data_IF_291364128105
#
_entry.id   IF_291364128105
#
_cell.length_a   1.000
_cell.length_b   1.000
_cell.length_c   1.000
_cell.angle_alpha   90.00
_cell.angle_beta   90.00
_cell.angle_gamma   90.00
#
_symmetry.space_group_name_H-M   'P 1'
#
loop_
_entity.id
_entity.type
_entity.pdbx_description
1 polymer ?
#
# COMPACT_ATOMS: atom_id res chain seq x y z
N UNK A 1 62.71 21.99 33.00
CA UNK A 1 62.57 22.41 31.45
C UNK A 1 62.41 21.36 29.89
N UNK A 2 62.34 19.94 30.36
CA UNK A 2 62.57 19.37 29.12
C UNK A 2 61.09 18.29 29.70
N UNK A 3 60.00 18.48 30.52
CA UNK A 3 58.33 18.13 30.31
C UNK A 3 57.67 18.94 30.42
N UNK A 4 58.08 20.38 29.94
CA UNK A 4 56.57 21.16 29.30
C UNK A 4 56.85 21.11 28.15
N UNK A 5 57.67 20.60 27.26
CA UNK A 5 57.96 20.31 25.74
C UNK A 5 56.97 19.37 25.23
N UNK A 6 56.90 18.30 25.93
CA UNK A 6 55.92 16.95 25.66
C UNK A 6 54.29 17.49 25.69
N UNK A 7 54.23 17.94 26.48
CA UNK A 7 52.55 18.35 26.63
C UNK A 7 51.96 19.45 25.55
N UNK A 8 52.86 20.12 25.24
CA UNK A 8 52.04 21.15 24.23
C UNK A 8 52.60 20.96 22.71
N UNK A 9 53.42 19.82 22.17
CA UNK A 9 53.06 19.17 20.83
C UNK A 9 52.26 18.43 20.68
N UNK A 10 51.36 17.70 21.99
CA UNK A 10 50.29 15.99 21.99
C UNK A 10 48.99 17.38 21.90
N UNK A 11 48.92 18.56 22.64
CA UNK A 11 47.69 19.09 22.72
C UNK A 11 47.48 19.57 20.86
N UNK A 12 49.34 20.29 20.72
CA UNK A 12 48.72 20.89 19.27
C UNK A 12 47.87 19.53 18.56
N UNK A 13 48.78 18.46 18.17
CA UNK A 13 48.07 17.28 17.47
C UNK A 13 46.89 16.67 18.04
N UNK A 14 46.68 17.19 18.62
CA UNK A 14 44.98 16.58 19.06
C UNK A 14 43.90 17.68 18.43
N UNK A 15 44.47 19.35 18.39
CA UNK A 15 43.49 20.16 17.91
C UNK A 15 43.63 19.99 16.25
N UNK A 16 45.09 19.38 15.47
CA UNK A 16 45.03 19.41 14.40
C UNK A 16 44.26 18.36 13.55
N UNK A 17 43.82 17.21 14.58
CA UNK A 17 43.45 16.08 14.38
C UNK A 17 41.54 16.53 14.28
N UNK A 18 40.95 17.49 15.38
CA UNK A 18 39.71 17.37 15.57
C UNK A 18 39.37 18.39 14.56
N UNK A 19 40.52 19.56 14.17
CA UNK A 19 40.33 20.15 13.18
C UNK A 19 39.90 19.84 11.74
N UNK A 20 40.72 18.69 11.30
CA UNK A 20 40.74 17.71 10.06
C UNK A 20 39.58 17.07 10.28
N UNK A 21 39.19 16.39 11.12
CA UNK A 21 37.78 15.48 10.95
C UNK A 21 36.22 16.42 10.96
N UNK A 22 36.29 17.85 11.92
CA UNK A 22 34.99 18.66 11.53
C UNK A 22 35.30 19.04 10.02
N UNK A 23 36.13 19.42 9.41
CA UNK A 23 36.48 20.10 8.38
C UNK A 23 35.99 18.75 7.10
N UNK A 24 36.52 17.72 7.00
CA UNK A 24 36.34 16.58 5.92
C UNK A 24 34.29 16.40 6.43
N UNK A 25 34.30 16.09 7.81
CA UNK A 25 32.82 16.68 7.88
C UNK A 25 31.68 17.51 7.46
N UNK A 26 32.59 19.02 7.36
CA UNK A 26 31.73 20.09 6.76
C UNK A 26 31.63 19.77 5.32
N UNK A 27 32.62 19.27 4.31
CA UNK A 27 32.74 18.87 2.89
C UNK A 27 31.82 18.04 2.56
N UNK A 28 31.77 17.31 3.24
CA UNK A 28 30.34 15.82 3.14
C UNK A 28 28.78 16.88 3.12
N UNK A 29 28.80 18.15 2.76
CA UNK A 29 27.19 18.44 2.88
C UNK A 29 27.12 19.29 1.28
N UNK A 30 27.99 18.52 0.23
CA UNK A 30 27.74 18.77 -1.02
C UNK A 30 26.36 17.97 -1.31
N UNK A 31 25.66 18.29 -2.17
CA UNK A 31 25.02 17.32 -3.32
C UNK A 31 25.66 16.74 -4.01
N UNK A 32 24.99 15.42 -3.73
CA UNK A 32 24.89 14.22 -5.13
C UNK A 32 24.36 13.99 -5.83
N UNK A 33 24.26 14.83 -7.17
CA UNK A 33 23.29 15.14 -8.16
C UNK A 33 22.38 16.31 -7.22
N UNK A 34 20.86 15.81 -7.25
CA UNK A 34 20.01 16.85 -6.66
C UNK A 34 19.58 16.56 -5.25
N UNK A 35 20.16 15.41 -4.96
CA UNK A 35 19.92 15.41 -3.08
C UNK A 35 21.36 15.83 -2.26
N UNK A 36 20.63 16.02 -1.37
CA UNK A 36 21.71 16.64 -0.05
C UNK A 36 22.73 15.41 0.56
N UNK A 37 23.70 15.09 0.38
CA UNK A 37 24.68 13.95 1.07
C UNK A 37 24.03 13.67 2.55
N UNK A 38 23.01 14.90 3.22
CA UNK A 38 23.10 14.29 4.66
C UNK A 38 22.07 13.86 4.66
N UNK A 39 21.17 13.56 3.53
CA UNK A 39 19.82 12.47 3.37
C UNK A 39 20.30 10.96 3.57
N UNK A 40 21.64 10.95 2.87
CA UNK A 40 22.11 9.44 3.10
C UNK A 40 22.33 9.20 4.74
N UNK A 41 23.02 9.87 4.93
CA UNK A 41 22.80 9.86 6.61
C UNK A 41 21.80 9.17 7.37
N UNK A 42 20.68 10.71 7.00
CA UNK A 42 19.60 10.27 8.17
C UNK A 42 18.81 8.48 7.85
N UNK A 43 19.08 8.21 6.71
CA UNK A 43 18.57 6.81 5.92
C UNK A 43 19.61 5.67 6.49
N UNK A 44 20.95 5.94 6.95
CA UNK A 44 21.78 5.27 7.52
C UNK A 44 21.77 5.01 9.12
N UNK A 45 20.86 6.15 9.38
CA UNK A 45 20.76 6.16 10.89
C UNK A 45 19.00 5.46 11.17
N UNK A 46 18.83 4.80 10.24
CA UNK A 46 17.06 4.03 10.54
C UNK A 46 17.44 2.90 11.10
N UNK A 47 17.11 2.39 12.57
CA UNK A 47 17.46 1.32 13.32
C UNK A 47 16.14 0.52 12.84
N UNK A 48 15.12 0.90 12.45
CA UNK A 48 14.15 -0.12 12.43
C UNK A 48 13.56 -0.49 14.66
N UNK A 49 13.91 -0.24 15.15
CA UNK A 49 13.61 -0.85 16.15
C UNK A 49 12.18 -1.42 16.71
N UNK A 50 11.51 -1.61 15.87
CA UNK A 50 10.25 -2.03 15.77
C UNK A 50 10.22 -3.42 15.00
N UNK A 51 11.47 -3.67 13.74
CA UNK A 51 11.39 -5.10 13.40
C UNK A 51 11.43 -5.75 13.56
N UNK A 52 10.57 -7.21 13.39
CA UNK A 52 10.61 -8.38 14.38
C UNK A 52 12.19 -8.71 14.62
N UNK A 53 13.10 -8.61 13.37
CA UNK A 53 14.41 -9.09 13.51
C UNK A 53 15.08 -8.70 15.37
N UNK A 54 14.83 -7.72 15.22
CA UNK A 54 15.06 -6.82 16.55
C UNK A 54 14.19 -6.97 17.80
N UNK A 55 13.01 -7.26 17.51
CA UNK A 55 12.09 -7.68 18.65
C UNK A 55 11.62 -9.17 19.24
N UNK A 56 12.35 -10.39 18.12
CA UNK A 56 12.20 -12.06 18.45
C UNK A 56 12.86 -12.37 19.28
N UNK A 57 13.56 -11.59 19.80
CA UNK A 57 14.53 -12.09 20.87
C UNK A 57 13.48 -11.71 22.94
N UNK A 58 12.91 -11.16 22.47
CA UNK A 58 12.39 -10.20 23.69
C UNK A 58 11.07 -10.54 23.72
N UNK A 59 9.91 -10.91 23.00
CA UNK A 59 8.63 -11.31 22.91
C UNK A 59 8.66 -11.88 22.08
N UNK A 60 6.93 -12.52 21.86
CA UNK A 60 6.22 -13.31 20.99
C UNK A 60 5.98 -12.66 20.02
N UNK A 61 5.85 -13.07 18.74
CA UNK A 61 5.00 -12.55 17.76
C UNK A 61 3.76 -11.83 18.01
N UNK A 62 3.15 -12.08 18.52
CA UNK A 62 1.45 -11.97 18.92
C UNK A 62 1.56 -10.37 19.88
N UNK A 63 2.65 -10.74 20.78
CA UNK A 63 3.01 -9.36 21.20
C UNK A 63 3.31 -8.11 20.61
N UNK A 64 4.27 -8.60 19.85
CA UNK A 64 4.95 -8.32 18.53
C UNK A 64 4.28 -7.28 17.49
N UNK A 65 2.96 -8.19 17.12
CA UNK A 65 2.26 -7.05 16.27
C UNK A 65 0.86 -6.63 16.43
N UNK A 66 0.55 -6.36 18.17
CA UNK A 66 0.04 -5.59 18.56
C UNK A 66 1.01 -4.16 18.87
N UNK A 67 2.02 -4.54 18.92
CA UNK A 67 2.63 -3.15 19.61
C UNK A 67 3.29 -2.56 17.91
N UNK A 68 3.77 -3.31 17.34
CA UNK A 68 4.53 -2.42 16.27
C UNK A 68 2.58 -1.83 15.27
N UNK A 69 1.73 -3.12 15.37
CA UNK A 69 0.48 -2.18 14.67
C UNK A 69 0.07 -0.27 15.71
N UNK A 70 -0.23 -1.10 17.00
CA UNK A 70 -0.40 0.19 17.75
C UNK A 70 0.43 1.52 16.96
N UNK A 71 1.81 1.25 17.15
CA UNK A 71 2.76 2.20 16.70
C UNK A 71 2.30 2.89 14.94
N UNK A 72 1.85 1.44 14.30
CA UNK A 72 1.34 2.13 12.45
C UNK A 72 0.18 3.25 12.97
N UNK A 73 -0.73 2.56 13.76
CA UNK A 73 -1.74 3.83 14.02
C UNK A 73 -1.97 4.77 14.52
N UNK A 74 -0.84 5.04 16.01
CA UNK A 74 -0.54 6.06 16.42
C UNK A 74 0.09 7.25 15.51
N UNK A 75 1.03 6.96 14.64
CA UNK A 75 1.80 7.63 12.95
C UNK A 75 0.91 8.01 12.05
N UNK A 76 0.02 7.11 11.68
CA UNK A 76 -1.64 7.47 11.08
C UNK A 76 -1.97 8.73 11.36
N UNK A 77 -1.65 8.85 12.96
CA UNK A 77 -2.83 10.22 13.70
C UNK A 77 -4.32 9.43 13.06
N UNK A 78 -5.08 11.18 13.86
CA UNK A 78 -6.23 10.29 13.93
C UNK A 78 -7.30 9.58 13.10
N UNK A 79 -7.70 9.06 12.93
CA UNK A 79 -9.25 8.47 11.68
C UNK A 79 -10.25 9.65 11.54
N UNK A 80 -10.92 9.26 10.69
CA UNK A 80 -12.20 10.15 10.19
C UNK A 80 -12.68 9.38 11.10
N UNK A 81 -14.25 10.21 11.74
CA UNK A 81 -14.91 9.97 12.63
C UNK A 81 -16.34 8.98 11.61
N UNK A 82 -16.27 7.52 12.31
CA UNK A 82 -17.00 6.62 11.66
C UNK A 82 -18.61 6.83 11.78
N UNK A 83 -19.12 6.25 10.21
CA UNK A 83 -20.29 6.79 10.28
C UNK A 83 -21.40 5.74 11.71
N UNK A 84 -22.36 7.24 11.56
CA UNK A 84 -23.13 6.01 12.67
C UNK A 84 -24.32 5.08 11.31
N UNK A 85 -24.15 5.41 10.71
CA UNK A 85 -25.24 3.76 9.46
C UNK A 85 -24.36 3.99 8.28
N UNK A 86 -24.41 2.69 6.95
CA UNK A 86 -23.77 2.95 5.89
C UNK A 86 -24.86 3.49 5.13
N UNK A 87 -26.44 3.33 5.45
CA UNK A 87 -27.61 4.22 4.60
C UNK A 87 -26.73 4.24 2.76
N UNK A 88 -26.55 2.61 2.54
CA UNK A 88 -26.33 2.52 1.45
C UNK A 88 -27.09 2.42 0.20
N UNK A 89 -27.30 3.17 -0.43
CA UNK A 89 -28.25 3.55 -1.66
C UNK A 89 -27.58 2.99 -3.10
N UNK A 90 -28.67 2.29 -3.62
CA UNK A 90 -28.34 1.32 -5.28
C UNK A 90 -28.28 2.66 -6.11
N UNK A 91 -27.68 3.37 -6.92
CA UNK A 91 -27.53 4.39 -7.83
C UNK A 91 -27.79 3.59 -9.74
N UNK A 92 -27.40 3.00 -9.45
CA UNK A 92 -27.44 2.12 -10.53
C UNK A 92 -27.35 0.44 -10.70
N UNK A 93 -27.87 -0.54 -11.53
CA UNK A 93 -27.64 -1.85 -11.83
C UNK A 93 -27.55 -2.36 -12.86
N UNK A 94 -26.58 -3.58 -13.27
CA UNK A 94 -26.31 -3.81 -14.74
C UNK A 94 -26.34 -5.68 -14.18
N UNK A 95 -27.07 -6.14 -15.17
CA UNK A 95 -27.13 -7.42 -15.30
C UNK A 95 -25.84 -7.88 -16.35
N UNK A 96 -24.98 -8.75 -15.82
CA UNK A 96 -23.85 -9.09 -16.72
C UNK A 96 -23.78 -11.11 -16.24
N UNK A 97 -22.81 -11.43 -17.30
CA UNK A 97 -22.84 -13.08 -17.46
C UNK A 97 -22.44 -13.36 -15.63
N UNK A 98 -23.16 -13.85 -15.07
CA UNK A 98 -23.11 -14.92 -14.16
C UNK A 98 -23.03 -13.84 -12.36
N UNK A 99 -23.05 -12.86 -12.63
CA UNK A 99 -23.06 -11.68 -11.78
C UNK A 99 -24.12 -10.33 -11.95
N UNK A 100 -24.52 -9.63 -11.01
CA UNK A 100 -24.96 -8.77 -10.92
C UNK A 100 -24.13 -7.15 -10.69
N UNK A 101 -23.93 -5.82 -11.16
CA UNK A 101 -23.08 -5.24 -10.98
C UNK A 101 -23.61 -4.26 -10.64
N UNK A 102 -23.36 -3.46 -9.15
CA UNK A 102 -24.52 -2.18 -8.68
C UNK A 102 -23.37 -0.72 -8.51
N UNK A 103 -23.88 -0.04 -9.25
CA UNK A 103 -23.03 1.25 -8.70
C UNK A 103 -23.79 1.63 -7.33
N UNK A 104 -23.27 1.87 -6.49
CA UNK A 104 -23.94 2.32 -4.51
C UNK A 104 -22.91 3.08 -4.41
N UNK A 105 -23.72 3.82 -3.55
CA UNK A 105 -23.59 5.14 -2.80
C UNK A 105 -23.68 5.31 -1.16
N UNK A 106 -22.92 5.13 0.08
CA UNK A 106 -23.24 4.81 1.18
C UNK A 106 -22.10 5.52 1.72
N UNK A 107 -22.16 6.12 3.22
CA UNK A 107 -21.42 7.01 4.40
C UNK A 107 -20.35 5.70 4.52
N UNK A 108 -18.98 6.37 4.30
CA UNK A 108 -18.08 6.01 4.79
C UNK A 108 -17.06 6.68 6.11
N UNK A 109 -18.09 7.90 6.35
CA UNK A 109 -17.77 8.77 7.28
C UNK A 109 -18.82 9.58 7.74
N UNK A 110 -18.82 10.61 8.99
CA UNK A 110 -19.48 10.96 9.43
C UNK A 110 -19.02 12.60 8.44
N UNK A 111 -18.47 12.68 7.89
CA UNK A 111 -17.86 13.67 7.14
C UNK A 111 -18.22 13.64 5.56
N UNK A 112 -18.55 12.06 5.34
CA UNK A 112 -18.31 11.96 3.57
C UNK A 112 -19.15 10.53 3.05
N UNK A 113 -19.81 10.80 1.86
CA UNK A 113 -20.03 9.47 1.39
C UNK A 113 -18.79 9.13 0.31
N UNK A 114 -19.31 7.71 0.08
CA UNK A 114 -18.42 7.37 -1.41
C UNK A 114 -19.27 6.64 -2.07
N UNK A 115 -18.75 6.75 -3.67
CA UNK A 115 -19.83 5.81 -4.56
C UNK A 115 -18.04 4.56 -4.77
N UNK A 116 -19.33 3.45 -4.61
CA UNK A 116 -18.54 2.17 -4.90
C UNK A 116 -19.14 1.53 -6.34
N UNK A 117 -18.00 0.25 -6.45
CA UNK A 117 -18.59 -0.74 -7.43
C UNK A 117 -19.56 -1.69 -6.78
N UNK A 118 -19.97 -2.56 -6.71
CA UNK A 118 -20.17 -4.11 -6.32
C UNK A 118 -20.97 -4.83 -7.03
N UNK A 119 -20.52 -6.23 -7.27
CA UNK A 119 -20.61 -7.11 -8.14
C UNK A 119 -20.49 -8.03 -7.27
N UNK A 120 -21.94 -9.38 -7.92
CA UNK A 120 -22.54 -9.70 -6.73
C UNK A 120 -22.70 -11.13 -7.54
N UNK A 121 -22.20 -12.33 -6.97
CA UNK A 121 -22.45 -13.39 -7.96
C UNK A 121 -24.45 -14.17 -7.85
N UNK A 122 -25.02 -14.60 -9.02
CA UNK A 122 -25.85 -14.61 -9.01
C UNK A 122 -26.05 -15.96 -7.99
N UNK A 123 -27.34 -16.31 -7.70
CA UNK A 123 -28.11 -17.30 -6.48
C UNK A 123 -27.15 -17.68 -5.27
N UNK A 124 -26.37 -16.84 -4.91
CA UNK A 124 -25.36 -17.03 -3.72
C UNK A 124 -26.56 -16.24 -2.37
N UNK A 125 -26.31 -16.97 -1.06
CA UNK A 125 -26.67 -16.50 0.03
C UNK A 125 -26.14 -16.41 0.92
N UNK A 126 -24.41 -16.75 0.90
CA UNK A 126 -23.13 -16.63 2.18
C UNK A 126 -22.08 -16.59 0.79
N UNK A 127 -21.32 -15.81 0.78
CA UNK A 127 -20.19 -15.78 -0.39
C UNK A 127 -18.97 -15.57 -0.22
N UNK A 128 -17.97 -15.77 -0.23
CA UNK A 128 -16.92 -15.45 -0.02
C UNK A 128 -16.59 -13.96 -1.17
N UNK A 129 -15.89 -12.99 -0.50
CA UNK A 129 -15.89 -11.05 -0.80
C UNK A 129 -14.21 -10.82 -0.77
N UNK A 130 -14.03 -10.05 -2.41
CA UNK A 130 -12.93 -9.49 -2.41
C UNK A 130 -12.95 -7.86 -2.75
N UNK A 131 -12.03 -7.34 -1.59
CA UNK A 131 -12.11 -5.81 -1.84
C UNK A 131 -10.75 -5.62 -2.75
N UNK A 132 -11.30 -4.73 -3.64
CA UNK A 132 -9.93 -4.07 -4.98
C UNK A 132 -9.45 -3.04 -4.91
N UNK A 133 -8.58 -3.14 -4.93
CA UNK A 133 -7.61 -1.57 -4.23
C UNK A 133 -6.77 -1.50 -5.58
N UNK A 134 -7.21 -0.29 -5.90
CA UNK A 134 -7.10 0.67 -7.38
C UNK A 134 -5.37 0.76 -7.27
N UNK A 135 -4.32 1.09 -8.53
CA UNK A 135 -3.31 1.10 -8.73
C UNK A 135 -3.42 2.96 -8.56
N UNK A 136 -1.99 3.68 -8.38
CA UNK A 136 -2.11 4.76 -8.28
C UNK A 136 -1.80 5.35 -9.95
N UNK A 137 -0.96 4.65 -10.98
CA UNK A 137 -0.37 5.76 -12.50
C UNK A 137 -0.17 6.75 -12.54
N UNK A 138 -0.35 7.67 -11.54
CA UNK A 138 -0.26 8.84 -11.94
C UNK A 138 -1.33 9.58 -12.52
N UNK A 139 -2.60 8.67 -12.55
CA UNK A 139 -3.66 9.22 -13.14
C UNK A 139 -4.70 9.13 -12.45
N UNK A 140 -5.14 10.20 -12.08
CA UNK A 140 -6.68 9.93 -10.92
C UNK A 140 -7.56 10.17 -11.52
N UNK A 141 -8.17 10.35 -12.94
CA UNK A 141 -9.42 10.42 -13.42
C UNK A 141 -9.93 9.51 -13.51
N UNK A 142 -9.64 8.19 -13.38
CA UNK A 142 -10.37 6.77 -12.55
C UNK A 142 -9.71 6.64 -11.52
N UNK A 143 -10.28 5.90 -11.00
CA UNK A 143 -10.07 4.97 -9.31
C UNK A 143 -10.56 3.54 -9.53
N UNK A 144 -11.75 3.30 -9.00
CA UNK A 144 -12.52 1.66 -9.14
C UNK A 144 -12.90 1.25 -10.31
N UNK A 145 -12.90 2.24 -11.37
CA UNK A 145 -13.10 1.76 -12.62
C UNK A 145 -11.70 1.27 -13.60
N UNK A 146 -10.66 1.07 -12.86
CA UNK A 146 -9.58 -0.17 -12.93
C UNK A 146 -9.58 -1.07 -12.89
N UNK A 147 -10.72 -1.74 -11.60
CA UNK A 147 -10.59 -2.44 -11.03
C UNK A 147 -11.87 -3.71 -11.96
N UNK A 148 -12.94 -2.88 -12.11
CA UNK A 148 -14.10 -3.16 -12.41
C UNK A 148 -14.62 -2.29 -13.55
N UNK A 149 -15.32 -3.07 -14.70
CA UNK A 149 -15.74 -2.32 -16.00
C UNK A 149 -16.82 -1.46 -15.64
N UNK A 150 -16.60 -0.38 -16.03
CA UNK A 150 -17.38 0.99 -15.31
C UNK A 150 -18.91 0.98 -16.15
N UNK A 151 -19.68 1.09 -15.69
CA UNK A 151 -21.05 0.85 -16.50
C UNK A 151 -21.99 2.21 -15.92
N UNK A 152 -22.96 2.75 -16.33
CA UNK A 152 -23.38 4.29 -16.03
C UNK A 152 -22.86 5.72 -16.04
N UNK A 153 -21.31 5.38 -16.97
CA UNK A 153 -20.47 6.54 -16.70
C UNK A 153 -20.59 7.44 -18.21
N UNK A 154 -20.13 8.36 -17.77
CA UNK A 154 -19.71 9.42 -18.86
C UNK A 154 -18.58 8.40 -20.03
N UNK A 155 -18.77 8.67 -21.52
CA UNK A 155 -18.52 7.91 -22.24
C UNK A 155 -16.73 8.37 -22.15
N UNK A 156 -16.33 9.22 -21.74
CA UNK A 156 -14.89 9.57 -21.76
C UNK A 156 -14.28 8.56 -20.44
N UNK A 157 -15.08 8.32 -19.43
CA UNK A 157 -14.55 7.66 -18.15
C UNK A 157 -14.82 6.05 -18.33
N UNK A 158 -15.44 5.66 -19.71
CA UNK A 158 -15.53 4.23 -20.11
C UNK A 158 -14.14 4.13 -20.76
N UNK A 159 -14.05 4.89 -22.13
CA UNK A 159 -13.05 4.85 -22.81
C UNK A 159 -11.43 4.73 -21.94
N UNK A 160 -11.55 5.95 -21.01
CA UNK A 160 -10.08 5.89 -20.30
C UNK A 160 -10.18 4.57 -19.52
N UNK A 161 -11.17 3.96 -18.83
CA UNK A 161 -10.83 2.58 -17.89
C UNK A 161 -10.22 1.60 -19.04
N UNK A 162 -11.04 1.08 -20.24
CA UNK A 162 -11.03 0.45 -21.03
C UNK A 162 -9.25 0.52 -21.75
N UNK A 163 -8.84 1.61 -21.95
CA UNK A 163 -7.51 2.18 -22.10
C UNK A 163 -6.54 1.54 -21.21
N UNK A 164 -6.83 1.99 -19.96
CA UNK A 164 -5.92 1.97 -18.57
C UNK A 164 -5.91 0.43 -18.10
N UNK A 165 -6.55 -0.51 -18.73
CA UNK A 165 -6.92 -2.07 -18.42
C UNK A 165 -6.52 -2.81 -19.56
N UNK A 166 -6.24 -2.23 -20.65
CA UNK A 166 -5.70 -2.99 -21.42
C UNK A 166 -4.13 -2.69 -21.29
N UNK A 167 -3.55 -1.53 -20.92
CA UNK A 167 -2.22 -1.02 -20.57
C UNK A 167 -1.82 -1.76 -19.58
N UNK A 168 -2.62 -2.25 -18.51
CA UNK A 168 -1.96 -2.45 -17.06
C UNK A 168 -2.08 -3.59 -16.90
N UNK A 169 -3.12 -3.90 -17.51
CA UNK A 169 -4.44 -5.14 -17.01
C UNK A 169 -4.68 -6.18 -18.30
N UNK A 170 -3.75 -6.28 -19.24
CA UNK A 170 -4.04 -7.29 -20.46
C UNK A 170 -5.40 -7.11 -20.47
N UNK A 171 -5.93 -6.19 -20.88
CA UNK A 171 -7.83 -6.16 -21.09
C UNK A 171 -8.56 -6.83 -19.94
N UNK A 172 -8.48 -6.99 -19.59
CA UNK A 172 -9.05 -7.58 -18.03
C UNK A 172 -9.18 -7.20 -17.03
N UNK A 173 -10.46 -6.92 -16.71
CA UNK A 173 -11.01 -6.55 -15.60
C UNK A 173 -11.07 -7.39 -14.60
N UNK A 174 -9.84 -7.41 -13.29
CA UNK A 174 -9.32 -7.92 -12.34
C UNK A 174 -11.06 -8.30 -10.95
N UNK A 175 -11.58 -7.07 -11.43
CA UNK A 175 -13.29 -7.57 -10.57
C UNK A 175 -13.59 -8.69 -11.13
N UNK A 176 -14.39 -8.09 -12.57
CA UNK A 176 -15.28 -9.13 -13.48
C UNK A 176 -14.83 -10.23 -13.90
N UNK A 177 -13.49 -10.71 -13.42
CA UNK A 177 -13.16 -11.92 -13.75
C UNK A 177 -13.18 -12.59 -11.90
N UNK A 178 -13.17 -12.00 -11.28
CA UNK A 178 -13.53 -12.91 -10.00
C UNK A 178 -14.91 -12.89 -9.55
N UNK A 179 -15.66 -11.82 -10.17
CA UNK A 179 -17.47 -12.05 -10.15
C UNK A 179 -17.66 -13.19 -10.83
N UNK A 180 -17.45 -13.49 -11.67
CA UNK A 180 -17.92 -14.53 -12.75
C UNK A 180 -17.43 -16.26 -11.79
N UNK A 181 -16.19 -16.22 -11.11
CA UNK A 181 -15.21 -16.96 -10.46
C UNK A 181 -16.39 -17.23 -8.71
N UNK A 182 -17.31 -16.65 -8.98
CA UNK A 182 -18.23 -16.69 -7.71
C UNK A 182 -17.89 -15.69 -6.37
N UNK A 183 -17.09 -14.94 -6.36
CA UNK A 183 -16.71 -13.65 -5.47
C UNK A 183 -17.94 -12.75 -5.70
N UNK A 184 -18.14 -12.25 -4.39
CA UNK A 184 -18.80 -10.79 -4.14
C UNK A 184 -17.07 -9.96 -4.66
N UNK A 185 -17.49 -8.57 -5.12
CA UNK A 185 -16.72 -8.07 -5.77
C UNK A 185 -16.52 -6.63 -5.41
N UNK A 186 -15.70 -5.74 -4.57
CA UNK A 186 -15.97 -4.43 -4.05
C UNK A 186 -15.05 -3.55 -4.82
N UNK A 187 -15.12 -2.37 -5.01
CA UNK A 187 -13.93 -1.23 -4.75
C UNK A 187 -14.81 0.09 -4.69
N UNK A 188 -13.90 0.91 -4.30
CA UNK A 188 -14.11 2.51 -3.92
C UNK A 188 -12.89 3.49 -4.43
N UNK A 189 -12.88 4.55 -4.59
CA UNK A 189 -11.85 5.45 -5.34
C UNK A 189 -11.42 5.65 -3.78
N UNK A 190 -10.01 5.78 -3.77
CA UNK A 190 -8.95 6.28 -2.86
C UNK A 190 -9.47 7.62 -2.67
N UNK A 191 -8.59 8.58 -1.62
CA UNK A 191 -9.15 9.93 -1.96
C UNK A 191 -8.44 10.51 -2.69
N UNK A 192 -9.20 11.36 -3.68
CA UNK A 192 -8.80 12.43 -5.00
C UNK A 192 -8.37 11.42 -6.11
N UNK A 193 -9.20 10.08 -6.45
CA UNK A 193 -9.22 9.47 -7.42
C UNK A 193 -10.63 9.27 -7.45
N UNK A 194 -10.78 9.12 -9.36
CA UNK A 194 -11.97 9.36 -9.89
C UNK A 194 -13.31 9.95 -9.37
N UNK A 195 -14.18 9.63 -8.88
CA UNK A 195 -15.41 10.24 -8.85
C UNK A 195 -14.98 11.28 -7.26
N UNK A 196 -14.44 11.21 -6.54
CA UNK A 196 -13.55 11.52 -5.34
C UNK A 196 -12.55 12.71 -5.98
N UNK A 197 -12.74 13.16 -7.00
CA UNK A 197 -11.73 14.08 -7.42
C UNK A 197 -11.47 14.85 -9.01
N UNK A 198 -12.52 13.79 -9.77
CA UNK A 198 -13.26 14.84 -11.15
C UNK A 198 -13.88 15.26 -11.40
N UNK A 199 -14.78 15.82 -10.54
CA UNK A 199 -15.70 16.85 -10.62
C UNK A 199 -14.96 17.91 -10.05
N UNK A 200 -14.47 18.10 -9.41
CA UNK A 200 -12.95 19.44 -9.08
C UNK A 200 -11.69 19.61 -9.78
N UNK A 201 -11.64 18.51 -10.34
CA UNK A 201 -10.31 18.44 -11.80
C UNK A 201 -9.30 18.80 -11.00
N UNK A 202 -9.55 17.65 -10.13
CA UNK A 202 -7.75 16.97 -8.95
C UNK A 202 -6.83 16.34 -10.30
N UNK A 203 -5.90 16.86 -10.47
CA UNK A 203 -4.72 16.72 -11.17
C UNK A 203 -3.50 15.98 -10.36
N UNK A 204 -2.35 15.99 -11.28
CA UNK A 204 -0.91 15.79 -10.39
C UNK A 204 -0.54 16.93 -9.34
N UNK A 205 -1.13 18.33 -9.65
CA UNK A 205 -0.38 19.38 -8.89
C UNK A 205 -1.10 19.72 -7.60
N UNK A 206 -2.58 19.47 -7.92
CA UNK A 206 -3.79 20.05 -7.14
C UNK A 206 -3.33 18.45 -5.93
N UNK A 207 -3.60 17.53 -6.60
CA UNK A 207 -2.96 16.79 -5.61
C UNK A 207 -1.46 16.58 -4.44
N UNK A 208 -0.57 17.40 -5.26
CA UNK A 208 0.72 17.43 -4.26
C UNK A 208 -0.01 18.51 -2.87
N UNK A 209 -0.58 19.80 -3.79
CA UNK A 209 -1.64 20.94 -2.65
C UNK A 209 -1.80 20.20 -1.65
N UNK A 210 -3.24 19.04 -2.22
CA UNK A 210 -4.21 19.08 -1.05
C UNK A 210 -3.18 18.09 0.00
N UNK A 211 -2.27 17.34 -0.48
CA UNK A 211 -1.60 16.15 0.26
C UNK A 211 -0.82 17.21 1.28
N UNK A 212 0.34 18.12 0.73
CA UNK A 212 0.77 19.04 1.90
C UNK A 212 -0.63 20.05 2.79
N UNK A 213 -1.50 20.39 2.41
CA UNK A 213 -2.59 20.77 2.78
C UNK A 213 -2.72 20.20 4.27
N UNK A 214 -3.17 18.58 3.96
CA UNK A 214 -3.33 17.87 4.95
C UNK A 214 -2.66 17.93 5.97
N UNK A 215 -1.22 17.77 5.82
CA UNK A 215 -0.38 17.40 6.82
C UNK A 215 -0.04 18.84 7.48
N UNK A 216 -0.73 19.74 6.79
CA UNK A 216 -0.51 21.33 8.00
C UNK A 216 -1.87 21.07 8.55
N UNK A 217 -2.58 20.51 8.45
CA UNK A 217 -3.99 19.97 9.59
C UNK A 217 -3.77 18.93 10.53
N UNK A 218 -2.76 18.47 10.34
CA UNK A 218 -2.31 17.11 10.93
C UNK A 218 -3.05 15.76 10.73
N UNK A 219 -2.91 15.87 9.28
CA UNK A 219 -3.26 14.93 8.86
C UNK A 219 -2.11 13.95 7.53
N UNK A 220 -2.64 13.21 7.03
CA UNK A 220 -1.53 12.29 6.26
C UNK A 220 -2.51 11.49 5.38
N UNK A 221 -2.55 12.35 3.84
CA UNK A 221 -2.74 11.58 2.97
C UNK A 221 -3.23 10.10 2.50
N UNK A 222 -2.17 9.60 2.96
CA UNK A 222 -1.65 7.70 3.15
C UNK A 222 -2.39 7.36 4.22
N UNK A 223 -2.22 7.69 5.38
CA UNK A 223 -3.05 7.50 6.55
C UNK A 223 -4.80 7.31 6.62
N UNK A 224 -5.19 8.67 5.57
CA UNK A 224 -6.56 8.65 5.46
C UNK A 224 -7.44 7.46 4.14
N UNK A 225 -6.89 7.28 3.23
CA UNK A 225 -6.90 6.36 2.24
C UNK A 225 -6.79 5.08 3.38
N UNK A 226 -5.70 4.43 3.71
CA UNK A 226 -5.68 3.42 4.60
C UNK A 226 -6.93 3.47 5.73
N UNK A 227 -7.34 4.35 6.70
CA UNK A 227 -8.56 4.29 7.41
C UNK A 227 -10.17 4.01 6.22
N UNK A 228 -10.01 4.54 5.21
CA UNK A 228 -10.65 4.45 3.96
C UNK A 228 -11.20 2.87 3.90
N UNK A 229 -10.07 2.31 3.22
CA UNK A 229 -9.34 0.97 3.06
C UNK A 229 -10.12 0.16 4.02
N UNK A 230 -10.00 0.62 5.60
CA UNK A 230 -10.24 -0.32 7.09
C UNK A 230 -12.45 0.01 6.61
N UNK A 231 -12.29 0.84 6.85
CA UNK A 231 -14.00 1.30 7.37
C UNK A 231 -14.44 0.72 5.96
N UNK A 232 -14.25 0.86 4.38
CA UNK A 232 -14.83 -0.09 3.54
C UNK A 232 -15.21 -1.42 3.48
N UNK A 233 -14.30 -2.25 4.03
CA UNK A 233 -14.08 -3.75 4.63
C UNK A 233 -14.83 -3.81 5.71
N UNK A 234 -14.94 -2.77 6.46
CA UNK A 234 -16.41 -3.67 7.59
C UNK A 234 -17.41 -3.28 7.03
N UNK A 235 -17.70 -1.97 5.92
CA UNK A 235 -18.91 -2.11 5.22
C UNK A 235 -19.22 -3.48 4.30
N UNK A 236 -17.99 -3.74 3.90
CA UNK A 236 -18.29 -5.03 2.63
C UNK A 236 -18.58 -5.94 3.97
N UNK A 237 -18.26 -6.57 4.83
CA UNK A 237 -18.74 -7.76 5.82
C UNK A 237 -19.74 -7.50 6.20
N UNK A 238 -20.58 -6.38 6.84
CA UNK A 238 -21.56 -5.85 7.13
C UNK A 238 -22.89 -6.16 5.86
N UNK A 239 -22.20 -6.48 4.86
CA UNK A 239 -23.59 -7.65 3.37
C UNK A 239 -24.12 -8.21 3.91
N UNK A 240 -25.49 -9.03 3.73
CA UNK A 240 -25.94 -10.33 4.38
C UNK A 240 -25.70 -11.03 3.77
N UNK A 241 -25.11 -11.19 2.56
CA UNK A 241 -24.75 -12.15 1.22
C UNK A 241 -23.10 -12.51 1.53
N UNK A 242 -22.37 -11.47 2.29
CA UNK A 242 -20.69 -11.70 2.01
C UNK A 242 -20.75 -12.60 3.72
N UNK A 243 -19.71 -13.59 3.26
CA UNK A 243 -19.14 -14.49 4.70
C UNK A 243 -18.10 -13.48 5.32
N UNK A 244 -18.34 -12.89 6.34
CA UNK A 244 -17.02 -11.78 7.02
C UNK A 244 -16.25 -12.63 7.41
N UNK A 245 -16.05 -13.75 7.28
CA UNK A 245 -14.75 -14.31 8.31
C UNK A 245 -13.77 -14.95 7.01
N UNK A 246 -14.52 -14.89 5.41
CA UNK A 246 -13.81 -14.86 4.25
C UNK A 246 -13.43 -13.73 3.40
N UNK A 247 -13.19 -12.79 3.66
CA UNK A 247 -13.01 -11.38 2.98
C UNK A 247 -11.19 -11.36 2.48
N UNK A 248 -10.91 -11.21 1.35
CA UNK A 248 -9.94 -10.95 1.18
C UNK A 248 -9.36 -9.59 0.01
N UNK A 249 -8.25 -9.49 -0.27
CA UNK A 249 -7.79 -8.33 -0.23
C UNK A 249 -6.84 -8.35 -1.81
N UNK A 250 -7.20 -7.43 -2.92
CA UNK A 250 -5.79 -7.72 -3.93
C UNK A 250 -5.41 -5.77 -4.50
N UNK A 251 -4.60 -5.98 -5.00
CA UNK A 251 -4.16 -5.27 -5.62
C UNK A 251 -3.01 -4.84 -6.47
N UNK A 252 -2.79 -3.88 -7.51
CA UNK A 252 -1.55 -3.82 -7.99
C UNK A 252 -1.00 -2.15 -7.64
N UNK A 253 0.24 -2.16 -7.85
CA UNK A 253 0.84 -1.00 -7.95
C UNK A 253 0.49 -0.24 -6.66
N UNK A 254 -0.16 1.01 -6.27
CA UNK A 254 -0.49 1.85 -5.06
C UNK A 254 -1.50 0.71 -4.15
N UNK A 255 -2.21 0.05 -5.46
CA UNK A 255 -3.04 -0.82 -4.59
C UNK A 255 -2.76 -2.05 -3.72
N UNK A 256 -1.43 -2.63 -4.94
CA UNK A 256 -0.91 -3.61 -3.90
C UNK A 256 -0.58 -3.08 -2.51
N UNK A 257 0.38 -1.58 -2.71
CA UNK A 257 0.40 -0.95 -1.31
C UNK A 257 -0.87 -1.53 -0.24
N UNK A 258 -2.00 -1.17 -0.96
CA UNK A 258 -3.13 -0.68 -0.02
C UNK A 258 -3.55 -2.23 0.44
N UNK A 259 -3.38 -2.64 -0.08
CA UNK A 259 -3.68 -4.43 0.11
C UNK A 259 -2.73 -5.05 0.73
N UNK A 260 -1.70 -5.11 1.10
CA UNK A 260 -0.76 -5.70 2.02
C UNK A 260 -0.71 -4.92 3.48
N UNK A 261 -0.96 -3.07 3.78
CA UNK A 261 -1.60 -2.19 4.51
C UNK A 261 -2.61 -3.03 5.16
N UNK A 262 -3.74 -3.10 4.18
CA UNK A 262 -5.17 -3.74 4.72
C UNK A 262 -5.18 -4.69 5.76
N UNK A 263 -4.39 -6.22 4.84
CA UNK A 263 -4.18 -7.01 5.47
C UNK A 263 -3.13 -6.98 6.89
N UNK A 264 -2.18 -6.02 6.86
CA UNK A 264 -1.48 -5.76 7.91
C UNK A 264 -2.20 -4.67 9.25
N UNK A 265 -3.14 -4.17 8.77
CA UNK A 265 -4.30 -3.34 9.83
C UNK A 265 -5.65 -3.79 9.98
N UNK A 266 -5.79 -4.44 9.15
CA UNK A 266 -7.61 -5.17 9.33
C UNK A 266 -7.42 -6.47 9.91
N UNK A 267 -8.41 -6.69 10.78
CA UNK A 267 -9.11 -8.35 11.24
C UNK A 267 -9.83 -8.87 10.35
N UNK A 268 -10.60 -7.88 9.68
CA UNK A 268 -11.34 -8.23 8.36
C UNK A 268 -10.99 -9.37 7.16
N UNK A 269 -9.63 -9.10 7.19
CA UNK A 269 -9.22 -9.41 6.35
C UNK A 269 -8.01 -11.04 6.47
N UNK A 270 -8.57 -11.68 5.58
CA UNK A 270 -8.53 -13.21 5.66
C UNK A 270 -7.30 -13.41 4.80
N UNK A 271 -7.48 -12.97 3.65
CA UNK A 271 -6.01 -13.36 2.59
C UNK A 271 -5.55 -12.02 1.85
N UNK A 272 -4.22 -11.53 1.16
CA UNK A 272 -4.40 -10.56 0.38
C UNK A 272 -3.19 -10.78 -0.70
N UNK A 273 -3.33 -10.15 -1.72
CA UNK A 273 -2.69 -9.97 -2.77
C UNK A 273 -2.29 -8.87 -3.05
N UNK A 274 -0.85 -8.74 -3.63
CA UNK A 274 0.01 -8.22 -3.57
C UNK A 274 0.72 -7.91 -4.98
N UNK A 275 0.47 -7.31 -6.10
CA UNK A 275 1.39 -7.05 -7.47
C UNK A 275 2.13 -5.70 -8.01
N UNK A 276 3.66 -6.14 -7.96
CA UNK A 276 4.41 -4.86 -8.46
C UNK A 276 4.52 -3.83 -7.36
N UNK A 277 4.33 -4.06 -6.01
CA UNK A 277 4.86 -2.98 -4.81
C UNK A 277 5.40 -3.80 -3.43
N UNK A 278 6.79 -3.60 -3.79
CA UNK A 278 7.05 -3.91 -2.23
C UNK A 278 9.20 -3.88 -2.45
N UNK A 279 9.34 -3.50 -1.57
CA UNK A 279 10.49 -3.04 -1.33
C UNK A 279 11.12 -2.43 -0.25
N UNK A 280 12.89 -2.04 -0.09
CA UNK A 280 13.50 -1.39 1.50
C UNK A 280 13.16 -0.43 1.32
N UNK A 281 13.09 0.82 2.22
CA UNK A 281 13.45 1.87 2.06
C UNK A 281 14.66 2.44 1.33
N UNK A 282 15.41 1.19 1.91
CA UNK A 282 17.14 1.90 1.58
C UNK A 282 17.37 2.48 -0.09
N UNK A 283 16.91 1.22 -0.44
CA UNK A 283 16.99 1.12 -2.15
C UNK A 283 15.71 1.67 -2.59
N UNK A 284 14.91 1.88 -1.86
CA UNK A 284 13.26 3.03 -2.93
C UNK A 284 13.64 4.18 -2.64
N UNK A 285 14.78 4.98 -1.89
CA UNK A 285 14.82 6.52 -1.85
C UNK A 285 16.12 6.66 -2.21
N UNK A 286 16.32 6.72 -3.79
CA UNK A 286 17.29 7.03 -4.71
C UNK A 286 16.83 7.74 -5.36
N UNK A 287 17.37 8.85 -6.11
CA UNK A 287 17.14 10.07 -7.57
C UNK A 287 16.49 9.04 -8.21
N UNK A 288 16.83 7.67 -8.59
CA UNK A 288 16.38 6.60 -9.89
C UNK A 288 14.73 6.34 -9.09
N UNK A 289 14.78 6.08 -8.30
CA UNK A 289 13.63 5.06 -7.55
C UNK A 289 12.57 6.29 -5.90
N UNK A 290 12.76 7.50 -6.18
CA UNK A 290 12.38 8.13 -5.38
C UNK A 290 10.82 8.64 -5.47
N UNK A 291 10.50 8.96 -4.36
CA UNK A 291 9.08 9.16 -3.76
C UNK A 291 8.28 9.42 -4.80
N UNK A 292 8.54 10.52 -5.94
CA UNK A 292 7.92 11.40 -7.40
C UNK A 292 7.48 9.73 -8.20
N UNK A 293 8.28 9.11 -8.37
CA UNK A 293 8.43 8.01 -9.16
C UNK A 293 7.49 6.88 -8.64
N UNK A 294 7.46 6.87 -7.50
CA UNK A 294 6.58 5.62 -6.75
C UNK A 294 5.31 6.29 -5.54
N UNK A 295 4.64 7.17 -6.44
CA UNK A 295 3.35 7.57 -5.96
C UNK A 295 3.10 8.71 -4.60
N UNK A 296 3.83 9.02 -4.63
CA UNK A 296 4.43 10.52 -3.44
C UNK A 296 3.93 10.46 -2.30
N UNK A 297 2.73 11.31 -2.09
CA UNK A 297 2.38 11.14 -0.61
C UNK A 297 1.70 9.60 -0.19
N UNK A 298 0.79 9.50 -1.42
CA UNK A 298 -0.30 8.20 -1.30
C UNK A 298 0.59 6.94 -0.40
N UNK A 299 1.94 6.91 -0.44
CA UNK A 299 2.50 5.80 0.16
C UNK A 299 3.89 6.43 1.58
N UNK A 300 3.76 7.60 1.98
CA UNK A 300 4.27 8.16 3.01
C UNK A 300 3.61 8.99 4.20
N UNK A 301 3.68 7.68 5.47
CA UNK A 301 3.02 8.02 6.39
C UNK A 301 4.84 8.72 7.22
N UNK A 302 4.47 9.99 7.79
CA UNK A 302 5.71 10.23 8.28
C UNK A 302 6.64 9.54 9.62
N UNK A 303 7.51 9.84 10.10
CA UNK A 303 8.19 9.03 11.45
C UNK A 303 7.89 7.84 11.35
N UNK A 304 7.10 6.87 10.18
CA UNK A 304 6.81 5.65 10.20
C UNK A 304 8.12 4.99 10.17
N UNK A 305 9.24 5.20 9.56
CA UNK A 305 10.34 4.92 8.94
C UNK A 305 11.30 4.69 9.68
N UNK A 306 11.18 5.58 11.27
CA UNK A 306 12.00 5.51 12.11
C UNK A 306 11.73 4.18 13.14
N UNK A 307 10.66 3.97 12.91
CA UNK A 307 10.10 2.34 13.78
C UNK A 307 10.13 0.90 12.75
N UNK A 308 9.75 1.00 11.62
CA UNK A 308 9.57 -0.24 10.74
C UNK A 308 9.60 0.18 9.53
N UNK A 309 10.26 -0.53 8.86
CA UNK A 309 10.60 -0.45 6.89
C UNK A 309 9.14 -0.89 6.52
N UNK A 310 9.43 -1.05 4.97
CA UNK A 310 8.11 -1.29 4.26
C UNK A 310 7.58 -2.88 4.64
N UNK A 311 8.64 -4.28 4.49
CA UNK A 311 8.45 -5.72 4.70
C UNK A 311 8.08 -5.51 6.10
N UNK A 312 8.52 -4.87 7.08
CA UNK A 312 8.43 -5.17 8.80
C UNK A 312 6.42 -4.88 8.79
N UNK A 313 6.20 -3.86 7.92
CA UNK A 313 4.72 -3.29 8.25
C UNK A 313 4.14 -4.73 7.64
N UNK A 314 4.10 -4.35 6.12
CA UNK A 314 3.46 -6.24 5.77
C UNK A 314 3.76 -7.38 6.44
N UNK A 315 5.12 -7.59 7.14
CA UNK A 315 4.57 -8.64 7.99
C UNK A 315 3.37 -8.97 9.34
N UNK A 316 3.22 -7.64 9.82
CA UNK A 316 1.97 -7.28 10.81
C UNK A 316 0.90 -8.73 9.87
N UNK A 317 1.06 -8.62 9.25
CA UNK A 317 -0.41 -9.61 8.69
C UNK A 317 -0.04 -10.97 9.04
N UNK A 318 0.85 -11.64 9.52
CA UNK A 318 1.32 -12.76 9.32
C UNK A 318 0.54 -12.99 10.74
N UNK A 319 -0.10 -14.50 10.97
CA UNK A 319 0.19 -15.17 9.86
C UNK A 319 -0.59 -15.22 8.82
N UNK A 320 -1.48 -14.49 8.01
CA UNK A 320 -2.52 -14.92 6.90
C UNK A 320 -1.92 -14.65 6.08
N UNK A 321 -2.61 -16.18 5.06
CA UNK A 321 -2.29 -15.89 3.54
C UNK A 321 -1.60 -14.54 3.10
N UNK A 322 -0.44 -14.54 2.24
CA UNK A 322 -0.14 -13.31 1.08
C UNK A 322 0.51 -13.85 0.30
N UNK A 323 0.54 -13.51 -0.81
CA UNK A 323 0.88 -13.21 -2.38
C UNK A 323 1.37 -12.02 -2.48
N UNK A 324 2.79 -12.02 -3.06
CA UNK A 324 3.38 -11.18 -3.19
C UNK A 324 4.24 -11.38 -4.76
N UNK A 325 3.75 -10.29 -5.76
CA UNK A 325 4.31 -10.79 -7.30
C UNK A 325 5.09 -9.20 -7.45
N UNK A 326 5.95 -9.62 -8.00
CA UNK A 326 7.16 -7.87 -8.49
C UNK A 326 7.73 -8.44 -9.72
N UNK A 327 7.83 -7.81 -10.65
CA UNK A 327 8.32 -7.74 -11.40
C UNK A 327 9.47 -7.88 -11.46
N UNK A 328 10.76 -8.61 -12.51
CA UNK A 328 12.27 -8.10 -12.70
C UNK A 328 12.48 -6.87 -13.43
N UNK A 329 11.57 -6.46 -14.86
CA UNK A 329 11.73 -5.61 -15.33
C UNK A 329 11.03 -4.08 -15.06
N UNK A 330 10.30 -4.30 -13.68
CA UNK A 330 9.59 -3.04 -12.88
C UNK A 330 10.76 -2.20 -12.92
N UNK A 331 10.67 -0.90 -13.46
CA UNK A 331 11.10 0.52 -13.32
C UNK A 331 10.86 1.37 -12.12
N UNK A 332 10.07 0.91 -11.57
CA UNK A 332 9.98 1.25 -9.95
C UNK A 332 10.24 0.96 -8.98
N UNK A 333 10.34 -0.27 -8.94
CA UNK A 333 11.16 -1.09 -7.75
C UNK A 333 12.19 -1.75 -8.05
N UNK A 334 13.18 -1.46 -7.37
CA UNK A 334 14.46 -2.32 -7.70
C UNK A 334 14.54 -4.02 -7.46
N UNK A 335 14.98 -4.90 -8.16
CA UNK A 335 15.07 -6.17 -7.76
C UNK A 335 15.81 -6.52 -6.65
N UNK A 336 16.98 -5.91 -5.91
CA UNK A 336 17.94 -6.24 -4.92
C UNK A 336 16.91 -5.52 -3.55
N UNK A 337 15.82 -4.81 -3.64
CA UNK A 337 15.37 -4.42 -2.98
C UNK A 337 14.31 -4.88 -2.67
N UNK A 338 13.55 -5.51 -3.18
CA UNK A 338 12.36 -6.48 -3.29
C UNK A 338 13.04 -7.94 -2.85
N UNK A 339 14.20 -8.32 -3.26
CA UNK A 339 14.80 -9.55 -2.38
C UNK A 339 14.75 -9.57 -1.14
N UNK A 340 15.77 -8.23 -0.74
CA UNK A 340 15.60 -7.93 0.76
C UNK A 340 14.41 -8.14 1.43
N UNK A 341 13.29 -7.64 1.18
CA UNK A 341 12.08 -7.31 1.75
C UNK A 341 11.37 -8.50 1.80
N UNK A 342 11.25 -9.28 0.71
CA UNK A 342 10.73 -11.00 0.73
C UNK A 342 11.54 -11.95 1.65
N UNK A 343 12.96 -11.67 1.76
CA UNK A 343 13.74 -12.48 2.39
C UNK A 343 13.28 -12.25 4.40
N UNK A 344 13.00 -10.83 4.24
CA UNK A 344 12.93 -10.33 6.00
C UNK A 344 11.24 -10.60 6.03
N UNK A 345 10.19 -10.95 5.37
CA UNK A 345 8.82 -11.59 5.47
C UNK A 345 9.00 -12.82 5.63
N UNK A 346 10.09 -13.66 5.02
CA UNK A 346 9.92 -14.85 5.02
C UNK A 346 10.37 -15.23 6.59
N UNK A 347 11.62 -14.61 6.97
CA UNK A 347 12.00 -14.84 8.61
C UNK A 347 10.86 -14.40 9.69
N UNK A 348 9.76 -13.32 9.28
CA UNK A 348 8.26 -13.38 9.68
C UNK A 348 7.67 -14.52 9.62
N UNK A 349 6.98 -15.31 8.56
CA UNK A 349 6.27 -16.19 8.22
C UNK A 349 6.98 -17.89 8.75
N UNK A 350 8.18 -17.53 8.88
CA UNK A 350 9.10 -19.00 8.99
C UNK A 350 9.03 -20.33 8.14
N UNK A 351 8.87 -21.09 8.72
CA UNK A 351 8.59 -22.13 7.74
C UNK A 351 7.02 -22.34 7.09
N UNK A 352 6.20 -21.46 7.30
CA UNK A 352 4.73 -21.15 6.90
C UNK A 352 4.86 -21.32 5.30
N UNK A 353 3.72 -22.02 5.14
CA UNK A 353 3.40 -21.53 3.20
C UNK A 353 2.27 -20.96 3.32
N UNK A 354 2.25 -19.79 3.89
CA UNK A 354 1.23 -18.93 3.66
C UNK A 354 1.76 -18.07 3.31
N UNK A 355 2.94 -17.78 2.85
CA UNK A 355 3.68 -16.39 2.46
C UNK A 355 4.01 -17.07 1.18
N UNK A 356 3.61 -16.46 -0.17
CA UNK A 356 4.20 -16.85 -1.01
C UNK A 356 4.89 -15.27 -1.72
N UNK A 357 5.73 -15.24 -2.21
CA UNK A 357 6.91 -14.35 -3.00
C UNK A 357 7.42 -14.68 -4.15
N UNK A 358 6.98 -14.20 -5.22
CA UNK A 358 7.61 -13.94 -6.58
C UNK A 358 8.31 -12.81 -7.47
N UNK A 359 9.46 -13.31 -8.42
CA UNK A 359 9.77 -11.65 -8.88
C UNK A 359 9.72 -12.61 -10.41
N UNK A 360 9.14 -11.96 -11.07
CA UNK A 360 8.43 -12.83 -12.39
C UNK A 360 9.32 -11.69 -13.85
N UNK A 361 9.44 -12.28 -14.73
CA UNK A 361 10.21 -11.93 -15.72
C UNK A 361 9.03 -11.16 -16.62
N UNK A 362 8.23 -9.52 -15.94
CA UNK A 362 7.70 -8.51 -16.64
C UNK A 362 7.95 -7.54 -15.86
N UNK A 363 7.30 -6.48 -17.05
CA UNK A 363 7.32 -5.16 -15.81
C UNK A 363 6.77 -4.53 -15.24
N UNK A 364 6.48 -3.46 -14.57
CA UNK A 364 5.24 -3.05 -13.56
C UNK A 364 3.45 -3.27 -14.82
N UNK A 365 3.15 -4.20 -14.43
CA UNK A 365 2.26 -4.68 -14.53
C UNK A 365 1.16 -5.80 -13.92
N UNK A 366 -0.35 -5.96 -13.94
CA UNK A 366 -0.75 -7.34 -13.28
C UNK A 366 -1.35 -8.16 -14.50
N UNK A 367 -0.56 -8.70 -15.40
CA UNK A 367 -0.94 -9.41 -16.59
C UNK A 367 -2.04 -10.48 -16.29
N UNK A 368 -2.52 -10.81 -17.60
CA UNK A 368 -3.72 -12.66 -16.99
C UNK A 368 -2.89 -13.15 -16.22
N UNK A 369 -1.78 -13.73 -16.23
CA UNK A 369 -1.13 -14.64 -15.71
C UNK A 369 -1.23 -14.20 -13.93
N UNK A 370 -0.48 -13.25 -13.58
CA UNK A 370 -0.99 -12.23 -12.19
C UNK A 370 -2.29 -12.56 -11.45
N UNK A 371 -3.51 -12.30 -12.23
CA UNK A 371 -5.07 -12.38 -12.06
C UNK A 371 -5.07 -13.75 -11.87
N UNK A 372 -4.98 -14.95 -12.93
CA UNK A 372 -4.69 -16.10 -12.50
C UNK A 372 -4.28 -16.59 -11.14
N UNK A 373 -3.00 -16.31 -11.10
CA UNK A 373 -2.31 -16.42 -9.75
C UNK A 373 -2.98 -15.78 -8.49
N UNK A 374 -3.54 -14.66 -8.61
CA UNK A 374 -4.24 -13.97 -7.43
C UNK A 374 -5.32 -14.99 -7.36
N UNK A 375 -6.63 -15.56 -8.36
CA UNK A 375 -7.71 -16.19 -8.20
C UNK A 375 -7.27 -17.56 -7.53
N UNK A 376 -6.34 -18.38 -7.83
CA UNK A 376 -6.03 -19.77 -7.23
C UNK A 376 -5.32 -19.25 -6.06
N UNK A 377 -4.62 -18.31 -5.70
CA UNK A 377 -4.67 -17.91 -4.12
C UNK A 377 -5.84 -17.76 -2.96
N UNK A 378 -6.63 -17.28 -3.82
CA UNK A 378 -8.00 -16.73 -3.12
C UNK A 378 -8.90 -17.95 -3.12
N UNK A 379 -9.12 -18.62 -3.84
CA UNK A 379 -9.55 -20.36 -4.18
C UNK A 379 -9.48 -20.76 -3.03
N UNK A 380 -7.65 -21.09 -2.81
CA UNK A 380 -7.24 -22.46 -1.96
C UNK A 380 -7.50 -21.51 -0.68
N UNK A 381 -7.49 -20.55 -0.03
CA UNK A 381 -7.57 -19.92 1.10
C UNK A 381 -8.86 -19.28 1.51
N UNK A 382 -9.72 -19.08 0.68
CA UNK A 382 -11.38 -18.60 0.81
C UNK A 382 -12.06 -19.66 0.36
N UNK A 383 -11.97 -20.60 -0.29
CA UNK A 383 -12.81 -21.48 -0.67
C UNK A 383 -12.43 -22.95 -0.70
N UNK A 384 -11.00 -23.18 0.23
CA UNK A 384 -10.34 -24.60 0.22
C UNK A 384 -10.16 -25.42 -1.18
N UNK A 385 -9.96 -24.31 -2.21
CA UNK A 385 -10.08 -25.61 -3.49
C UNK A 385 -8.99 -25.22 -3.73
#
# INVERSE_FOLDING_TARGET
MKIMRIFLTGFMFLCITTTSMAQEKREAYEYRGEIPVYIDSIQQSLTYPLAWRNCKMRMTMEKWRVMARSKVFELMGPEPPRPDMWDMKVLAEEERDGYKAQKIEFNLSRWYRVKAYLLIPNGITSCPAVNLLHDHGAHLFIGKEKMIRPFDDDSLVIADANQWVENLYEGQYLGDYLARQGYVVFSIDAPLWGERGRKEGVDRNRYDIIAGNMMMLGRNLCAFMHYDDIVSTEFLASLPFVDASRIGCAGCSMGAYRAWMLSALSDDIAVGCAVCWMNTTEDQLTLKYGRKENGGFANSIPLLRNYLDYPDIASLAAPKPMLFISGSKDKLFPVPGVEKAYARMREVWGTSNKLITRIEDQPHECNLKNQKDILEFLNKHLKGK
#
